data_IF_989992917134
#
_entry.id   IF_989992917134
#
_cell.length_a   1.000
_cell.length_b   1.000
_cell.length_c   1.000
_cell.angle_alpha   90.00
_cell.angle_beta   90.00
_cell.angle_gamma   90.00
#
_symmetry.space_group_name_H-M   'P 1'
#
loop_
_entity.id
_entity.type
_entity.pdbx_description
1 polymer ?
#
# COMPACT_ATOMS: atom_id res chain seq x y z
N UNK A 1 4.96 5.88 -8.85
CA UNK A 1 6.84 6.73 -8.35
C UNK A 1 7.42 6.69 -9.66
N UNK A 2 8.13 7.91 -9.87
CA UNK A 2 8.80 8.33 -10.96
C UNK A 2 10.00 9.57 -10.53
N UNK A 3 11.11 8.58 -10.78
CA UNK A 3 12.42 9.51 -10.20
C UNK A 3 12.13 10.29 -10.96
N UNK A 4 11.52 10.88 -12.30
CA UNK A 4 11.76 12.56 -13.12
C UNK A 4 10.37 13.11 -11.62
N UNK A 5 9.99 12.48 -10.92
CA UNK A 5 8.98 13.61 -10.28
C UNK A 5 9.99 14.48 -9.08
N UNK A 6 10.80 13.52 -8.33
CA UNK A 6 12.23 13.80 -7.44
C UNK A 6 12.71 15.19 -8.16
N UNK A 7 13.05 15.02 -9.76
CA UNK A 7 13.63 16.58 -10.03
C UNK A 7 12.86 17.50 -9.81
N UNK A 8 11.33 17.53 -10.02
CA UNK A 8 10.36 18.80 -10.47
C UNK A 8 10.82 18.97 -9.11
N UNK A 9 10.41 18.02 -7.93
CA UNK A 9 10.64 18.56 -6.31
C UNK A 9 11.55 19.22 -6.01
N UNK A 10 12.98 18.52 -6.40
CA UNK A 10 13.87 19.25 -6.11
C UNK A 10 14.05 20.40 -6.61
N UNK A 11 14.08 20.45 -7.58
CA UNK A 11 13.65 21.75 -8.40
C UNK A 11 13.03 23.38 -8.06
N UNK A 12 11.81 22.72 -7.32
CA UNK A 12 10.60 23.56 -6.86
C UNK A 12 11.55 23.88 -5.42
N UNK A 13 12.28 22.79 -4.71
CA UNK A 13 12.95 22.89 -3.30
C UNK A 13 14.22 24.35 -3.70
N UNK A 14 14.68 23.67 -4.50
CA UNK A 14 16.14 24.88 -4.75
C UNK A 14 15.97 26.31 -5.38
N UNK A 15 14.64 26.58 -6.04
CA UNK A 15 13.78 27.79 -6.06
C UNK A 15 13.55 28.53 -4.50
N UNK A 16 12.79 27.88 -3.80
CA UNK A 16 11.94 28.43 -2.51
C UNK A 16 12.86 28.77 -1.77
N UNK A 17 14.25 29.93 -2.17
CA UNK A 17 14.60 30.61 -1.69
C UNK A 17 14.60 32.11 -2.26
N UNK A 18 14.85 33.41 -1.35
CA UNK A 18 13.60 33.93 -0.90
C UNK A 18 12.53 34.62 -2.02
N UNK A 19 11.32 34.44 -1.85
CA UNK A 19 10.39 34.66 -2.39
C UNK A 19 10.71 36.14 -3.35
N UNK A 20 10.18 36.69 -4.04
CA UNK A 20 10.08 37.67 -4.37
C UNK A 20 8.60 38.27 -3.36
N UNK A 21 8.97 38.82 -2.41
CA UNK A 21 7.53 39.73 -1.87
C UNK A 21 8.19 40.36 -1.44
N UNK A 22 7.44 41.86 -1.39
CA UNK A 22 8.23 43.28 -1.07
C UNK A 22 8.69 43.36 0.46
N UNK A 23 9.76 43.57 0.47
CA UNK A 23 10.61 44.21 1.78
C UNK A 23 10.22 44.02 3.05
N UNK A 24 10.90 43.21 3.48
CA UNK A 24 11.37 43.11 5.03
C UNK A 24 12.52 42.63 5.23
N UNK A 25 13.46 43.92 5.22
CA UNK A 25 14.83 43.45 5.25
C UNK A 25 15.32 43.14 7.08
N UNK A 26 15.41 41.65 7.07
CA UNK A 26 16.01 41.05 8.28
C UNK A 26 17.02 40.61 7.95
N UNK A 27 18.29 41.06 9.01
CA UNK A 27 19.48 40.27 8.55
C UNK A 27 19.85 39.14 9.27
N UNK A 28 18.54 38.09 9.36
CA UNK A 28 18.89 36.98 10.30
C UNK A 28 18.63 36.20 8.88
N UNK A 29 17.70 35.67 8.44
CA UNK A 29 17.03 35.13 7.39
C UNK A 29 17.80 34.54 6.65
N UNK A 30 19.11 34.78 6.39
CA UNK A 30 19.66 33.29 4.96
C UNK A 30 20.44 32.73 5.97
N UNK A 31 21.05 32.40 7.13
CA UNK A 31 21.55 31.07 7.76
C UNK A 31 19.86 30.44 7.81
N UNK A 32 19.13 30.73 8.19
CA UNK A 32 18.09 29.73 8.38
C UNK A 32 17.42 29.12 7.18
N UNK A 33 17.42 29.68 5.99
CA UNK A 33 17.14 29.72 4.88
C UNK A 33 17.95 28.49 4.21
N UNK A 34 19.35 28.75 4.59
CA UNK A 34 20.33 27.20 3.51
C UNK A 34 19.81 25.81 4.60
N UNK A 35 19.62 25.95 6.52
CA UNK A 35 18.98 24.68 6.89
C UNK A 35 17.63 24.38 6.59
N UNK A 36 17.10 25.14 6.51
CA UNK A 36 15.66 24.75 5.61
C UNK A 36 16.08 23.90 4.16
N UNK A 37 16.41 24.39 3.89
CA UNK A 37 16.98 24.30 1.85
C UNK A 37 17.87 22.41 2.63
N UNK A 38 18.63 22.39 2.99
CA UNK A 38 19.40 21.20 3.81
C UNK A 38 18.33 19.94 4.11
N UNK A 39 17.53 20.59 5.32
CA UNK A 39 16.56 19.94 5.79
C UNK A 39 15.20 19.26 5.06
N UNK A 40 14.88 20.53 3.64
CA UNK A 40 14.43 19.86 2.98
C UNK A 40 14.50 18.91 1.96
N UNK A 41 16.34 18.55 1.19
CA UNK A 41 16.81 17.99 0.89
C UNK A 41 17.16 16.36 1.26
N UNK A 42 17.44 16.42 2.34
CA UNK A 42 17.38 15.25 3.22
C UNK A 42 15.76 14.70 3.18
N UNK A 43 15.02 15.52 3.74
CA UNK A 43 13.80 14.94 3.77
C UNK A 43 12.91 14.04 2.46
N UNK A 44 13.74 14.67 0.84
CA UNK A 44 13.52 14.49 -0.17
C UNK A 44 14.40 12.77 -0.24
N UNK A 45 15.57 12.77 -0.15
CA UNK A 45 16.07 11.79 -0.01
C UNK A 45 15.33 10.69 0.52
N UNK A 46 15.09 10.90 1.77
CA UNK A 46 14.67 10.07 2.34
C UNK A 46 13.55 9.06 1.69
N UNK A 47 12.07 10.13 1.14
CA UNK A 47 11.39 9.64 0.18
C UNK A 47 11.70 8.92 -0.71
N UNK A 48 12.75 9.32 -1.42
CA UNK A 48 13.54 8.71 -2.94
C UNK A 48 14.09 7.40 -2.20
N UNK A 49 14.63 7.11 -1.26
CA UNK A 49 14.67 5.76 -0.65
C UNK A 49 13.75 4.75 -0.26
N UNK A 50 12.95 5.68 0.07
CA UNK A 50 11.48 5.28 0.86
C UNK A 50 10.90 4.40 -0.74
N UNK A 51 11.07 5.30 -1.60
CA UNK A 51 10.10 4.77 -2.89
C UNK A 51 11.07 3.44 -3.94
N UNK A 52 12.27 3.61 -3.85
CA UNK A 52 13.44 2.90 -4.19
C UNK A 52 13.19 1.44 -3.38
N UNK A 53 13.12 1.47 -2.35
CA UNK A 53 13.21 0.26 -1.61
C UNK A 53 12.50 -0.62 -2.11
N UNK A 54 12.47 -1.67 -2.63
CA UNK A 54 11.19 -2.89 -2.81
C UNK A 54 11.44 -3.89 -1.93
N UNK A 55 11.94 -3.93 -1.42
CA UNK A 55 12.66 -5.24 -0.22
C UNK A 55 12.14 -5.09 0.86
N UNK A 56 12.06 -3.95 2.03
CA UNK A 56 11.77 -3.93 3.46
C UNK A 56 10.50 -4.15 3.65
N UNK A 57 9.36 -3.95 4.32
CA UNK A 57 8.35 -3.83 4.49
C UNK A 57 8.32 -2.48 4.81
N UNK A 58 6.98 -1.72 3.99
CA UNK A 58 6.50 -0.62 3.88
C UNK A 58 6.35 0.25 5.02
N UNK A 59 5.91 -0.88 6.26
CA UNK A 59 5.41 -0.50 7.02
C UNK A 59 6.44 -0.03 8.21
N UNK A 60 7.17 -1.08 8.32
CA UNK A 60 8.72 -1.04 8.46
C UNK A 60 9.29 0.19 8.60
N UNK A 61 9.52 0.75 7.32
CA UNK A 61 10.01 1.72 6.92
C UNK A 61 9.24 3.22 7.16
N UNK A 62 8.18 3.19 7.43
CA UNK A 62 7.47 4.33 7.97
C UNK A 62 7.38 4.14 9.19
N UNK A 63 7.03 3.24 10.05
CA UNK A 63 7.24 3.40 11.44
C UNK A 63 8.58 3.84 12.54
N UNK A 64 9.65 2.98 11.47
CA UNK A 64 10.82 3.09 11.87
C UNK A 64 11.25 5.18 11.91
N UNK A 65 10.90 5.49 10.89
CA UNK A 65 11.16 7.14 9.96
C UNK A 65 10.29 7.93 11.57
N UNK A 66 9.36 7.25 11.52
CA UNK A 66 8.10 8.08 13.24
C UNK A 66 8.99 7.75 14.50
N UNK A 67 9.84 6.78 14.52
CA UNK A 67 10.48 6.12 15.74
C UNK A 67 9.94 5.21 16.73
N UNK A 68 9.21 4.81 15.46
CA UNK A 68 8.24 3.84 16.17
C UNK A 68 8.72 2.37 15.99
N UNK A 69 8.71 1.02 16.83
CA UNK A 69 9.63 -0.33 16.45
C UNK A 69 8.19 -1.00 16.08
N UNK A 70 9.01 -1.51 15.20
CA UNK A 70 7.19 -2.71 14.03
C UNK A 70 8.77 -3.37 13.77
N UNK A 71 7.83 -4.76 14.23
CA UNK A 71 8.78 -6.02 12.89
C UNK A 71 7.67 -6.49 12.09
N UNK A 72 8.66 -6.46 11.13
CA UNK A 72 8.12 -6.95 9.56
C UNK A 72 6.92 -8.68 9.70
N UNK A 73 7.72 -8.85 10.18
CA UNK A 73 6.52 -10.24 10.46
C UNK A 73 5.25 -9.85 10.95
N UNK A 74 4.82 -8.92 11.11
CA UNK A 74 3.32 -8.07 11.86
C UNK A 74 3.01 -7.98 10.69
N UNK A 75 3.45 -7.55 9.20
CA UNK A 75 3.01 -6.74 8.02
C UNK A 75 1.80 -8.19 7.47
N UNK A 76 2.19 -9.04 7.88
CA UNK A 76 1.09 -10.36 7.36
C UNK A 76 0.51 -9.67 6.06
N UNK A 77 1.53 -9.38 4.93
CA UNK A 77 1.42 -8.93 3.01
C UNK A 77 0.18 -8.11 2.89
N UNK A 78 0.21 -6.77 3.96
CA UNK A 78 -0.24 -5.91 3.61
C UNK A 78 -0.46 -5.00 3.36
N UNK A 79 1.68 -4.63 2.62
CA UNK A 79 2.00 -3.97 1.92
C UNK A 79 2.81 -4.52 0.45
N UNK A 80 3.04 -4.04 -0.63
CA UNK A 80 3.51 -4.14 -1.92
C UNK A 80 4.44 -5.25 -1.94
N UNK A 81 5.70 -4.53 -1.29
CA UNK A 81 6.96 -5.67 -0.57
C UNK A 81 6.81 -6.53 -0.34
N UNK A 82 5.71 -6.71 0.91
CA UNK A 82 5.77 -7.97 1.70
C UNK A 82 4.80 -9.04 0.98
N UNK A 83 3.79 -8.30 -0.17
CA UNK A 83 3.11 -9.28 -0.92
C UNK A 83 3.91 -9.83 -2.11
N UNK A 84 5.17 -9.10 -2.31
CA UNK A 84 5.88 -9.51 -3.71
C UNK A 84 6.75 -11.03 -2.79
N UNK A 85 6.44 -11.98 -3.35
CA UNK A 85 6.96 -13.64 -3.49
C UNK A 85 8.55 -13.49 -3.87
N UNK A 86 9.02 -12.58 -4.09
CA UNK A 86 10.07 -12.77 -5.47
C UNK A 86 11.66 -12.81 -3.87
N UNK A 87 12.13 -13.68 -4.56
CA UNK A 87 13.29 -14.38 -3.73
C UNK A 87 15.17 -13.22 -3.77
N UNK A 88 14.82 -12.65 -2.54
CA UNK A 88 16.27 -11.54 -2.34
C UNK A 88 17.35 -12.18 -2.52
N UNK A 89 18.50 -11.16 -2.88
CA UNK A 89 19.64 -11.47 -3.08
C UNK A 89 20.82 -10.18 -2.60
N UNK A 90 21.44 -10.33 -1.70
CA UNK A 90 22.48 -9.53 -1.45
C UNK A 90 23.33 -9.59 -2.53
N UNK A 91 23.45 -8.59 -3.54
CA UNK A 91 24.87 -8.21 -4.26
C UNK A 91 25.58 -7.45 -3.56
N UNK A 92 27.04 -7.76 -3.52
CA UNK A 92 28.20 -6.46 -3.61
C UNK A 92 27.69 -5.73 -5.10
N UNK A 93 27.61 -4.43 -4.98
CA UNK A 93 27.92 -3.83 -6.39
C UNK A 93 29.17 -2.52 -5.70
N UNK A 94 29.94 -2.81 -5.50
CA UNK A 94 31.03 -1.83 -5.04
C UNK A 94 31.81 -1.44 -5.78
N UNK A 95 32.01 -2.64 -7.34
CA UNK A 95 33.09 -2.61 -8.60
C UNK A 95 31.54 -1.49 -9.32
N UNK A 96 30.33 -2.14 -9.31
CA UNK A 96 29.62 -1.12 -9.97
C UNK A 96 29.35 0.32 -9.78
N UNK A 97 29.65 0.38 -8.48
CA UNK A 97 29.29 1.52 -8.28
C UNK A 97 30.87 2.68 -8.39
N UNK A 98 31.88 1.99 -8.14
CA UNK A 98 33.38 2.70 -8.73
C UNK A 98 33.53 2.98 -10.12
N UNK A 99 32.83 2.10 -11.31
CA UNK A 99 32.70 2.87 -12.47
C UNK A 99 31.88 3.32 -12.58
N UNK A 100 30.28 3.39 -11.89
CA UNK A 100 29.35 4.62 -12.59
C UNK A 100 29.96 5.60 -12.03
N UNK A 101 30.86 5.99 -10.59
CA UNK A 101 31.48 6.97 -10.53
C UNK A 101 32.23 7.65 -11.39
N UNK A 102 32.89 6.45 -11.95
CA UNK A 102 34.40 6.75 -12.84
C UNK A 102 33.54 7.26 -13.96
N UNK A 103 32.32 6.92 -14.52
CA UNK A 103 31.89 7.60 -16.19
C UNK A 103 31.14 8.51 -15.55
N UNK A 104 30.88 8.92 -14.58
CA UNK A 104 30.47 10.38 -14.64
C UNK A 104 31.34 11.50 -14.78
N UNK A 105 32.91 10.95 -14.08
CA UNK A 105 33.90 11.70 -14.14
C UNK A 105 34.61 11.87 -15.97
N UNK A 106 34.16 10.44 -16.16
CA UNK A 106 34.77 10.68 -17.79
C UNK A 106 33.81 11.57 -18.66
N UNK A 107 32.65 11.53 -18.17
CA UNK A 107 31.46 12.23 -18.86
C UNK A 107 31.25 13.59 -18.34
N UNK A 108 32.71 14.78 -17.75
CA UNK A 108 32.68 15.70 -17.86
C UNK A 108 31.48 16.11 -17.16
N UNK A 109 30.34 15.43 -15.71
CA UNK A 109 29.66 16.02 -15.27
C UNK A 109 28.67 16.70 -15.54
N UNK A 110 28.01 16.44 -17.15
CA UNK A 110 27.39 17.48 -17.93
C UNK A 110 26.29 16.49 -18.37
N UNK A 111 26.07 15.65 -17.63
CA UNK A 111 24.54 14.48 -18.25
C UNK A 111 23.52 13.92 -17.33
N UNK A 112 22.30 14.11 -17.40
CA UNK A 112 21.63 13.36 -16.61
C UNK A 112 22.09 11.87 -16.52
N UNK A 113 21.34 11.20 -14.95
CA UNK A 113 21.55 10.17 -14.53
C UNK A 113 21.16 9.01 -15.65
N UNK A 114 19.96 9.45 -16.10
CA UNK A 114 19.20 8.33 -17.40
C UNK A 114 20.47 8.15 -18.81
N UNK A 115 21.11 9.61 -19.05
CA UNK A 115 22.01 8.73 -20.19
C UNK A 115 23.74 8.30 -19.91
N UNK A 116 23.93 8.66 -18.58
CA UNK A 116 25.13 7.77 -17.73
C UNK A 116 24.55 6.33 -17.60
N UNK A 117 23.83 5.98 -17.30
CA UNK A 117 23.01 4.38 -17.53
C UNK A 117 22.72 3.74 -19.29
N UNK A 118 22.35 4.61 -19.83
CA UNK A 118 22.37 4.14 -21.30
C UNK A 118 24.06 3.80 -21.79
N UNK A 119 24.89 4.86 -21.24
CA UNK A 119 25.84 4.62 -21.45
C UNK A 119 26.33 3.40 -21.11
N UNK A 120 26.27 3.20 -19.78
CA UNK A 120 26.91 2.60 -18.74
C UNK A 120 26.38 0.91 -19.17
N UNK A 121 25.37 0.68 -19.94
CA UNK A 121 24.78 -0.53 -20.13
C UNK A 121 24.85 -0.86 -21.88
N UNK A 122 26.28 0.20 -22.34
CA UNK A 122 26.34 -0.18 -23.78
C UNK A 122 25.37 0.12 -24.86
N UNK A 123 24.26 0.97 -24.31
CA UNK A 123 23.59 2.12 -25.59
C UNK A 123 24.09 2.76 -26.84
N UNK A 124 23.09 1.94 -27.67
CA UNK A 124 24.15 2.86 -29.32
C UNK A 124 23.00 4.05 -29.84
N UNK A 125 22.55 4.40 -28.48
CA UNK A 125 21.81 5.53 -29.03
C UNK A 125 22.11 6.53 -29.77
N UNK A 126 20.69 7.94 -30.22
CA UNK A 126 21.86 8.82 -31.02
C UNK A 126 22.81 9.59 -30.10
N UNK A 127 22.21 9.99 -28.92
CA UNK A 127 22.74 10.84 -28.26
C UNK A 127 24.04 10.38 -27.64
N UNK A 128 24.32 9.17 -27.43
CA UNK A 128 25.56 8.56 -26.92
C UNK A 128 26.66 8.74 -28.26
N UNK A 129 25.90 8.50 -29.14
CA UNK A 129 27.27 8.32 -30.75
C UNK A 129 27.30 10.26 -30.48
N UNK A 130 26.20 10.69 -30.40
CA UNK A 130 26.91 12.33 -30.70
C UNK A 130 27.69 12.52 -29.72
N UNK A 131 27.74 12.24 -28.54
CA UNK A 131 28.75 12.79 -27.46
C UNK A 131 29.89 11.66 -27.84
N UNK A 132 30.06 11.29 -28.86
CA UNK A 132 31.24 9.96 -28.50
C UNK A 132 31.74 9.07 -27.40
N UNK A 133 30.34 8.48 -26.58
CA UNK A 133 30.52 8.29 -25.20
C UNK A 133 30.20 6.75 -25.50
N UNK A 134 30.49 6.14 -26.73
CA UNK A 134 30.45 4.95 -27.48
C UNK A 134 31.62 4.01 -27.42
N UNK A 135 32.68 5.25 -27.80
CA UNK A 135 34.28 4.69 -27.10
C UNK A 135 34.86 4.82 -26.03
N UNK A 136 34.11 5.22 -25.19
CA UNK A 136 34.76 4.78 -23.63
C UNK A 136 34.74 3.99 -23.29
N UNK A 137 35.90 3.48 -22.21
CA UNK A 137 36.15 2.01 -21.78
C UNK A 137 35.26 1.48 -21.14
N UNK A 138 34.26 2.83 -20.52
CA UNK A 138 33.47 1.92 -19.44
C UNK A 138 31.75 1.65 -20.31
N UNK A 139 31.74 2.13 -21.66
CA UNK A 139 30.45 1.52 -22.28
C UNK A 139 30.55 0.21 -22.34
N UNK A 140 29.39 -0.16 -22.30
CA UNK A 140 28.25 -1.83 -21.97
C UNK A 140 29.72 -2.91 -20.68
N UNK A 141 30.31 -1.78 -19.92
CA UNK A 141 30.37 -2.73 -18.75
C UNK A 141 29.60 -3.30 -17.79
N UNK A 142 28.53 -2.51 -18.43
CA UNK A 142 27.40 -2.97 -16.87
C UNK A 142 25.70 -3.86 -17.99
N UNK A 143 26.24 -4.27 -19.15
CA UNK A 143 25.40 -4.76 -20.10
C UNK A 143 25.04 -6.21 -19.31
N UNK A 144 25.68 -6.61 -18.07
CA UNK A 144 24.35 -7.88 -17.37
C UNK A 144 23.55 -7.08 -16.61
N UNK A 145 23.74 -5.91 -16.31
CA UNK A 145 22.55 -5.55 -15.56
C UNK A 145 20.84 -4.94 -16.14
N UNK A 146 20.14 -5.17 -15.98
CA UNK A 146 18.61 -4.74 -16.33
C UNK A 146 19.15 -2.97 -15.97
N UNK A 147 17.92 -2.46 -16.74
CA UNK A 147 17.96 -1.19 -16.69
C UNK A 147 17.68 -0.46 -15.30
N UNK A 148 16.86 -1.22 -14.82
CA UNK A 148 16.05 -0.69 -13.31
C UNK A 148 16.99 -1.05 -12.24
N UNK A 149 17.99 -1.92 -12.75
CA UNK A 149 18.97 -2.33 -11.61
C UNK A 149 20.19 -1.52 -11.56
N UNK A 150 20.44 -1.30 -13.23
CA UNK A 150 21.42 0.36 -12.65
C UNK A 150 20.84 1.49 -12.82
N UNK A 151 19.37 2.06 -12.91
CA UNK A 151 19.13 2.80 -12.16
C UNK A 151 19.18 3.08 -10.96
N UNK A 152 18.41 2.09 -10.21
CA UNK A 152 18.73 1.57 -8.74
C UNK A 152 20.41 1.97 -8.01
N UNK A 153 21.00 1.15 -8.61
CA UNK A 153 22.27 1.22 -8.13
C UNK A 153 22.72 2.71 -8.12
N UNK A 154 22.63 3.62 -9.50
CA UNK A 154 22.74 4.98 -9.69
C UNK A 154 22.22 5.70 -8.62
N UNK A 155 20.85 5.81 -8.48
CA UNK A 155 20.06 6.49 -7.71
C UNK A 155 20.20 6.11 -6.20
N UNK A 156 20.46 5.05 -5.59
CA UNK A 156 21.46 4.65 -4.46
C UNK A 156 22.82 5.89 -4.00
N UNK A 157 23.34 5.33 -5.10
CA UNK A 157 24.84 6.94 -4.65
C UNK A 157 24.51 8.27 -5.01
N UNK A 158 23.36 8.60 -5.46
CA UNK A 158 22.84 9.81 -4.98
C UNK A 158 21.55 10.07 -3.93
N UNK A 159 21.38 8.87 -2.94
CA UNK A 159 20.94 9.07 -1.74
C UNK A 159 22.14 9.01 -0.94
N UNK A 160 23.30 8.15 -0.77
CA UNK A 160 24.49 8.46 -0.02
C UNK A 160 25.14 9.79 0.00
N UNK A 161 24.68 10.88 -1.18
CA UNK A 161 25.73 11.75 -1.60
C UNK A 161 26.87 11.56 -1.95
N UNK A 162 27.09 10.40 -2.47
CA UNK A 162 28.23 9.75 -3.26
C UNK A 162 28.24 10.80 -4.91
N UNK A 163 26.93 10.81 -5.37
CA UNK A 163 26.97 11.45 -6.58
C UNK A 163 25.77 12.66 -5.92
N UNK A 164 26.19 13.83 -6.98
CA UNK A 164 25.13 15.09 -6.64
C UNK A 164 24.02 15.08 -7.65
N UNK A 165 22.97 15.41 -7.75
CA UNK A 165 21.90 15.88 -8.53
C UNK A 165 21.89 17.40 -8.55
N UNK A 166 22.59 18.29 -9.69
CA UNK A 166 22.08 19.99 -9.71
C UNK A 166 21.28 19.52 -10.74
N UNK A 167 20.28 20.35 -10.55
CA UNK A 167 19.01 20.78 -11.17
C UNK A 167 18.73 21.73 -12.33
N UNK A 168 18.73 21.49 -13.50
CA UNK A 168 18.95 23.18 -14.41
C UNK A 168 17.25 23.11 -15.33
N UNK A 169 16.86 24.53 -15.63
CA UNK A 169 15.91 24.83 -16.21
C UNK A 169 16.32 24.95 -17.62
N UNK A 170 15.43 24.55 -18.78
CA UNK A 170 15.84 24.62 -20.16
C UNK A 170 14.92 25.75 -20.27
N UNK A 171 15.46 27.01 -20.68
CA UNK A 171 15.19 28.17 -21.23
C UNK A 171 13.95 28.00 -22.50
N UNK A 172 14.20 26.64 -23.14
CA UNK A 172 12.94 26.71 -24.41
C UNK A 172 11.88 26.07 -23.88
N UNK A 173 11.10 25.57 -22.80
CA UNK A 173 10.26 24.59 -22.73
C UNK A 173 9.52 24.80 -21.16
N UNK A 174 10.88 25.79 -20.10
CA UNK A 174 10.68 25.17 -18.80
C UNK A 174 10.59 23.70 -18.41
N UNK A 175 11.26 22.96 -19.35
CA UNK A 175 11.34 21.39 -18.83
C UNK A 175 12.65 21.83 -17.52
N UNK A 176 12.80 20.84 -17.27
CA UNK A 176 13.36 20.68 -16.02
C UNK A 176 14.31 19.42 -16.00
N UNK A 177 15.82 19.59 -16.03
CA UNK A 177 16.66 18.33 -16.30
C UNK A 177 17.44 18.51 -14.84
N UNK A 178 17.98 17.54 -15.16
CA UNK A 178 19.34 17.05 -14.10
C UNK A 178 20.50 17.23 -14.58
N UNK A 179 22.00 17.28 -14.00
CA UNK A 179 23.10 17.18 -14.33
C UNK A 179 23.45 16.15 -12.98
N UNK A 180 24.60 15.31 -13.35
CA UNK A 180 24.78 14.57 -12.52
C UNK A 180 26.77 14.27 -12.02
N UNK A 181 26.95 15.25 -10.80
CA UNK A 181 27.96 15.62 -10.54
C UNK A 181 28.87 14.60 -9.38
N UNK A 182 29.73 14.21 -9.04
CA UNK A 182 30.51 13.76 -8.19
C UNK A 182 30.80 14.20 -6.99
N UNK A 183 30.74 14.08 -5.68
CA UNK A 183 30.48 14.81 -4.48
C UNK A 183 31.75 14.11 -4.42
N UNK A 184 33.23 14.66 -4.54
CA UNK A 184 34.68 14.43 -4.69
C UNK A 184 35.19 13.92 -3.52
N UNK A 185 34.59 14.47 -1.73
CA UNK A 185 34.99 14.08 -0.73
C UNK A 185 34.27 12.49 -0.28
N UNK A 186 33.42 12.01 -0.43
CA UNK A 186 32.72 11.54 -0.43
C UNK A 186 33.03 10.25 -1.40
N UNK A 187 33.07 10.40 -2.49
CA UNK A 187 33.34 9.45 -3.86
C UNK A 187 34.87 8.55 -3.08
N UNK A 188 35.74 9.81 -2.97
CA UNK A 188 37.21 9.42 -2.70
C UNK A 188 37.20 8.23 -1.71
N UNK A 189 36.46 7.99 -0.67
CA UNK A 189 36.27 6.94 -0.11
C UNK A 189 36.20 5.39 -1.09
N UNK A 190 35.06 5.77 -1.68
CA UNK A 190 34.74 4.60 -2.55
C UNK A 190 35.44 4.36 -3.34
N UNK A 191 36.09 5.11 -3.73
CA UNK A 191 37.50 5.09 -5.12
C UNK A 191 38.55 4.45 -4.31
N UNK A 192 38.60 4.56 -3.46
CA UNK A 192 39.97 4.35 -2.62
C UNK A 192 40.52 3.22 -2.18
N UNK A 193 38.94 2.41 -1.77
CA UNK A 193 38.89 0.94 -1.51
C UNK A 193 38.15 1.10 0.02
N UNK A 194 38.30 2.06 0.60
CA UNK A 194 38.17 1.72 1.86
C UNK A 194 35.98 2.02 2.12
N UNK A 195 35.29 1.93 1.37
CA UNK A 195 33.84 1.13 1.38
C UNK A 195 33.20 0.48 0.56
N UNK A 196 32.73 -0.34 1.01
CA UNK A 196 32.34 -1.38 0.30
C UNK A 196 30.34 -1.10 0.15
N UNK A 197 29.78 -1.44 -0.63
CA UNK A 197 28.53 -1.14 -1.14
C UNK A 197 27.75 -2.40 -1.50
N UNK A 198 26.87 -2.60 -0.85
CA UNK A 198 26.09 -3.73 -0.99
C UNK A 198 24.52 -3.46 -0.36
N UNK A 199 24.13 -3.99 -1.56
CA UNK A 199 22.31 -3.61 -2.05
C UNK A 199 21.61 -5.28 -2.35
N UNK A 200 20.34 -5.10 -1.57
CA UNK A 200 19.41 -6.04 -2.15
C UNK A 200 18.39 -6.12 -3.15
N UNK A 201 18.71 -7.26 -3.99
CA UNK A 201 18.19 -7.21 -5.59
C UNK A 201 16.71 -8.42 -5.34
N UNK A 202 15.47 -8.12 -6.07
CA UNK A 202 14.91 -9.32 -6.65
C UNK A 202 15.47 -10.56 -7.54
N UNK A 203 15.85 -11.66 -7.01
CA UNK A 203 16.53 -12.22 -8.22
C UNK A 203 15.41 -13.19 -8.47
N UNK A 204 15.60 -13.11 -9.98
CA UNK A 204 14.39 -14.05 -10.50
C UNK A 204 14.68 -15.58 -10.89
N UNK A 205 15.55 -16.03 -10.05
CA UNK A 205 15.90 -17.29 -10.24
C UNK A 205 14.93 -17.68 -9.08
N UNK A 206 13.74 -18.92 -9.40
CA UNK A 206 13.40 -19.16 -8.40
C UNK A 206 14.18 -20.69 -8.01
N UNK A 207 14.53 -20.38 -6.92
CA UNK A 207 15.63 -21.20 -6.24
C UNK A 207 14.71 -22.31 -5.68
N UNK A 208 15.66 -23.55 -6.34
CA UNK A 208 15.27 -25.21 -6.22
C UNK A 208 15.60 -25.14 -4.71
N UNK A 209 15.20 -25.52 -3.98
CA UNK A 209 15.19 -26.71 -2.69
C UNK A 209 16.31 -27.63 -2.88
N UNK A 210 16.96 -27.24 -1.74
CA UNK A 210 18.14 -28.36 -1.82
C UNK A 210 17.63 -29.95 -1.64
N UNK A 211 17.54 -30.70 -2.43
CA UNK A 211 17.19 -32.31 -2.22
C UNK A 211 18.54 -32.54 -2.18
N UNK A 212 18.33 -33.28 -1.00
CA UNK A 212 19.52 -34.57 -1.17
C UNK A 212 19.65 -35.51 -1.98
N UNK A 213 20.97 -35.80 -2.36
CA UNK A 213 21.15 -36.57 -3.26
C UNK A 213 20.72 -38.16 -3.78
N UNK A 214 20.69 -38.27 -4.56
CA UNK A 214 20.39 -40.03 -5.04
C UNK A 214 19.82 -40.12 -7.02
N UNK A 215 21.36 -40.65 -7.77
CA UNK A 215 20.89 -40.84 -9.18
C UNK A 215 19.62 -41.99 -9.01
N UNK A 216 19.19 -41.76 -11.03
CA UNK A 216 19.64 -42.01 -11.75
C UNK A 216 18.75 -42.03 -12.83
N UNK A 217 19.29 -41.21 -14.32
CA UNK A 217 19.00 -41.72 -15.66
C UNK A 217 17.21 -41.72 -15.60
N UNK A 218 17.31 -40.88 -16.94
CA UNK A 218 16.38 -40.97 -18.21
C UNK A 218 15.23 -40.93 -18.71
N UNK A 219 14.80 -40.09 -19.60
CA UNK A 219 13.70 -39.95 -20.48
C UNK A 219 12.82 -38.24 -20.34
N UNK A 220 13.33 -37.68 -21.40
CA UNK A 220 12.24 -36.33 -21.91
C UNK A 220 10.10 -36.74 -21.97
N UNK A 221 9.76 -35.62 -22.13
CA UNK A 221 8.46 -35.50 -21.61
C UNK A 221 6.86 -36.42 -22.25
N UNK A 222 6.48 -36.55 -21.26
CA UNK A 222 4.97 -36.48 -21.75
C UNK A 222 4.14 -35.34 -21.22
N UNK A 223 3.14 -34.88 -22.07
CA UNK A 223 2.33 -33.74 -21.58
C UNK A 223 1.68 -34.04 -21.21
N UNK A 224 1.00 -33.18 -19.76
CA UNK A 224 -0.33 -33.37 -19.27
C UNK A 224 -0.82 -32.31 -19.21
N UNK A 225 -1.64 -32.08 -20.13
CA UNK A 225 -2.84 -30.96 -20.28
C UNK A 225 -3.62 -30.76 -18.42
N UNK A 226 -3.53 -29.47 -18.17
CA UNK A 226 -4.09 -29.23 -16.76
C UNK A 226 -5.61 -28.89 -16.83
N UNK A 227 -6.25 -29.98 -16.70
CA UNK A 227 -7.47 -30.17 -16.38
C UNK A 227 -8.28 -28.93 -15.22
N UNK A 228 -8.47 -27.83 -16.18
CA UNK A 228 -9.05 -27.13 -15.35
C UNK A 228 -10.37 -27.17 -14.73
N UNK A 229 -9.84 -27.86 -13.53
CA UNK A 229 -11.12 -27.80 -12.42
C UNK A 229 -12.09 -26.20 -12.08
N UNK A 230 -12.80 -26.01 -12.73
CA UNK A 230 -13.56 -24.98 -12.35
C UNK A 230 -14.58 -25.65 -11.63
N UNK A 231 -14.43 -25.11 -9.93
CA UNK A 231 -14.63 -25.49 -9.13
C UNK A 231 -15.83 -24.07 -8.57
N UNK A 232 -17.45 -24.39 -9.18
CA UNK A 232 -18.13 -23.42 -9.02
C UNK A 232 -18.33 -23.01 -7.00
N UNK A 233 -18.58 -21.85 -6.95
CA UNK A 233 -17.77 -21.71 -5.37
C UNK A 233 -19.33 -22.02 -4.50
N UNK A 234 -18.99 -22.68 -3.45
CA UNK A 234 -19.74 -23.10 -2.38
C UNK A 234 -21.21 -22.32 -2.31
N UNK A 235 -22.60 -23.13 -2.89
CA UNK A 235 -23.53 -22.09 -2.67
C UNK A 235 -23.73 -21.34 -1.44
N UNK A 236 -23.02 -21.50 -0.52
CA UNK A 236 -23.72 -20.45 0.96
C UNK A 236 -22.32 -19.03 0.72
N UNK A 237 -21.55 -19.33 -0.03
CA UNK A 237 -19.90 -18.13 -0.89
C UNK A 237 -21.15 -17.00 -1.86
N UNK A 238 -21.67 -17.78 -2.85
CA UNK A 238 -23.06 -17.19 -3.48
C UNK A 238 -24.07 -16.18 -3.23
N UNK A 239 -24.77 -16.99 -1.96
CA UNK A 239 -25.58 -16.37 -1.04
C UNK A 239 -24.97 -15.53 -0.35
N UNK A 240 -23.99 -15.23 0.21
CA UNK A 240 -23.81 -14.21 0.91
C UNK A 240 -22.97 -13.48 0.16
N UNK A 241 -22.73 -13.26 -0.87
CA UNK A 241 -22.33 -12.09 -1.77
C UNK A 241 -24.20 -11.16 -2.58
N UNK A 242 -24.95 -12.04 -2.40
CA UNK A 242 -26.57 -11.61 -3.19
C UNK A 242 -26.50 -10.88 -1.94
N UNK A 243 -26.47 -11.57 -0.28
CA UNK A 243 -26.82 -10.90 0.48
C UNK A 243 -26.30 -9.62 0.98
N UNK A 244 -24.61 -9.73 0.48
CA UNK A 244 -23.99 -8.06 0.80
C UNK A 244 -24.88 -7.08 -0.50
N UNK A 245 -24.67 -7.57 -1.52
CA UNK A 245 -25.20 -6.91 -2.52
C UNK A 245 -26.54 -5.81 -2.13
N UNK A 246 -27.56 -6.77 -1.72
CA UNK A 246 -28.86 -6.43 -1.01
C UNK A 246 -28.96 -5.03 0.08
N UNK A 247 -28.16 -5.47 0.99
CA UNK A 247 -27.83 -4.56 2.02
C UNK A 247 -26.88 -3.30 1.71
N UNK A 248 -25.78 -3.57 0.68
CA UNK A 248 -25.50 -2.12 0.12
C UNK A 248 -26.38 -1.03 -0.43
N UNK A 249 -27.51 -1.81 -1.68
CA UNK A 249 -28.35 -1.45 -2.05
C UNK A 249 -29.24 -0.88 -0.32
N UNK A 250 -29.71 -1.06 0.28
CA UNK A 250 -30.61 -0.83 1.15
C UNK A 250 -29.75 0.45 1.57
N UNK A 251 -28.51 0.16 2.16
CA UNK A 251 -27.48 1.70 2.46
C UNK A 251 -27.81 2.61 1.74
N UNK A 252 -27.80 2.53 0.78
CA UNK A 252 -27.29 3.53 -0.72
C UNK A 252 -29.49 4.01 -0.46
N UNK A 253 -30.16 3.36 -0.81
CA UNK A 253 -31.52 3.75 -0.82
C UNK A 253 -31.91 5.01 0.89
N UNK A 254 -31.30 4.26 2.19
CA UNK A 254 -31.45 5.28 3.57
C UNK A 254 -30.71 6.80 3.34
N UNK A 255 -29.78 6.28 2.53
CA UNK A 255 -28.58 7.76 1.93
C UNK A 255 -29.94 8.48 1.22
N UNK A 256 -30.31 8.25 0.56
CA UNK A 256 -30.85 8.66 -0.65
C UNK A 256 -32.44 9.44 0.21
N UNK A 257 -32.82 8.87 1.13
CA UNK A 257 -34.06 9.15 1.96
C UNK A 257 -33.68 10.59 3.16
N UNK A 258 -32.38 9.71 3.29
CA UNK A 258 -31.82 10.83 4.36
C UNK A 258 -31.18 12.46 3.92
N UNK A 259 -32.14 13.28 4.45
CA UNK A 259 -32.38 15.02 4.26
C UNK A 259 -30.75 15.73 4.66
N UNK A 260 -29.99 14.56 4.95
CA UNK A 260 -28.71 15.17 5.64
C UNK A 260 -27.48 14.59 5.21
N UNK A 261 -26.08 15.56 5.02
CA UNK A 261 -24.97 14.59 4.18
C UNK A 261 -24.86 13.32 5.10
N UNK A 262 -25.19 12.57 5.22
CA UNK A 262 -25.16 11.05 5.49
C UNK A 262 -24.04 10.54 5.03
N UNK A 263 -22.76 10.30 4.62
CA UNK A 263 -21.74 9.67 4.02
C UNK A 263 -22.66 8.28 4.30
N UNK A 264 -22.35 6.81 3.48
CA UNK A 264 -22.50 5.75 3.62
C UNK A 264 -21.61 5.14 4.69
N UNK A 265 -20.43 5.55 4.94
CA UNK A 265 -20.04 4.86 6.53
C UNK A 265 -20.66 5.03 7.51
N UNK A 266 -21.46 6.12 8.26
CA UNK A 266 -21.72 6.75 8.90
C UNK A 266 -23.44 6.01 9.29
N UNK A 267 -23.78 5.08 8.46
CA UNK A 267 -25.17 4.36 8.63
C UNK A 267 -24.49 2.82 8.84
N UNK A 268 -23.45 2.13 8.07
CA UNK A 268 -23.04 0.97 8.58
C UNK A 268 -21.71 0.98 7.78
N UNK A 269 -20.59 0.61 8.32
CA UNK A 269 -19.47 0.07 7.60
C UNK A 269 -19.91 -1.12 7.16
N UNK A 270 -18.63 -1.64 5.90
CA UNK A 270 -18.30 -2.67 4.99
C UNK A 270 -18.05 -3.40 5.83
N UNK A 271 -17.31 -3.67 6.73
CA UNK A 271 -17.02 -4.96 7.56
C UNK A 271 -18.47 -5.14 8.11
N UNK A 272 -19.51 -4.77 9.18
CA UNK A 272 -20.74 -5.35 9.38
C UNK A 272 -21.59 -5.71 8.28
N UNK A 273 -21.29 -5.12 7.39
CA UNK A 273 -22.07 -5.21 6.29
C UNK A 273 -22.46 -6.55 6.03
N UNK A 274 -20.84 -6.82 5.87
CA UNK A 274 -20.52 -8.18 5.56
C UNK A 274 -20.46 -9.36 6.91
N UNK A 275 -20.53 -8.80 7.89
CA UNK A 275 -21.10 -9.52 9.29
C UNK A 275 -22.42 -9.69 8.81
N UNK A 276 -23.45 -8.99 8.85
CA UNK A 276 -24.34 -9.80 8.77
C UNK A 276 -24.68 -10.40 7.53
N UNK A 277 -24.38 -10.50 6.28
CA UNK A 277 -24.46 -10.82 5.13
C UNK A 277 -24.02 -12.59 5.46
N UNK A 278 -22.98 -13.08 6.43
CA UNK A 278 -22.74 -13.88 7.28
C UNK A 278 -23.21 -14.83 8.51
N UNK A 279 -23.89 -13.60 9.06
CA UNK A 279 -24.83 -14.06 10.55
C UNK A 279 -25.83 -14.47 10.06
N UNK A 280 -26.82 -13.85 9.35
CA UNK A 280 -28.20 -13.95 8.66
C UNK A 280 -29.07 -13.49 9.81
N UNK A 281 -29.16 -12.35 10.72
CA UNK A 281 -29.56 -12.43 12.04
C UNK A 281 -31.31 -11.63 11.23
N UNK A 282 -31.95 -13.05 12.32
CA UNK A 282 -33.81 -12.60 12.43
C UNK A 282 -34.59 -11.98 13.39
N UNK A 283 -33.42 -10.98 14.61
CA UNK A 283 -34.13 -10.77 15.47
C UNK A 283 -33.10 -9.73 15.81
N UNK A 284 -33.87 -8.27 16.22
CA UNK A 284 -33.61 -7.47 16.46
C UNK A 284 -32.45 -7.75 18.10
N UNK A 285 -32.07 -8.66 18.47
CA UNK A 285 -31.24 -9.06 19.70
C UNK A 285 -29.66 -9.65 18.77
N UNK A 286 -29.93 -10.46 17.84
CA UNK A 286 -28.69 -11.02 16.74
C UNK A 286 -28.42 -9.43 16.11
N UNK A 287 -28.94 -8.76 16.22
CA UNK A 287 -28.14 -7.19 15.70
C UNK A 287 -27.16 -6.84 16.47
N UNK A 288 -27.54 -6.51 17.44
CA UNK A 288 -26.78 -6.11 18.92
C UNK A 288 -25.52 -6.93 18.54
N UNK A 289 -25.69 -8.05 18.35
CA UNK A 289 -24.46 -8.89 19.17
C UNK A 289 -23.60 -8.78 17.17
N UNK A 290 -23.50 -8.09 16.60
CA UNK A 290 -22.78 -7.83 15.14
C UNK A 290 -22.34 -6.28 16.03
N UNK A 291 -20.67 -6.36 15.33
CA UNK A 291 -19.65 -5.63 15.91
C UNK A 291 -20.01 -4.18 14.59
N UNK A 292 -20.13 -2.71 14.71
CA UNK A 292 -20.57 -1.92 14.50
C UNK A 292 -22.09 -1.57 14.53
N UNK A 293 -23.01 -2.57 15.14
CA UNK A 293 -24.30 -2.04 15.22
C UNK A 293 -24.83 -1.63 16.69
N UNK A 294 -24.70 -0.80 17.17
CA UNK A 294 -24.93 -0.20 18.57
C UNK A 294 -26.67 -0.04 18.52
N UNK A 295 -27.12 0.48 20.29
CA UNK A 295 -28.90 0.27 20.36
C UNK A 295 -29.51 1.36 19.32
N UNK A 296 -28.91 2.70 19.30
CA UNK A 296 -29.46 3.75 18.53
C UNK A 296 -29.65 2.90 16.84
N UNK A 297 -28.69 2.56 16.15
CA UNK A 297 -28.39 2.25 15.06
C UNK A 297 -29.76 1.12 14.66
N UNK A 298 -29.78 -0.04 15.61
CA UNK A 298 -30.72 -1.00 15.74
C UNK A 298 -32.30 -0.39 15.98
N UNK A 299 -32.47 0.63 16.57
CA UNK A 299 -33.87 1.28 17.27
C UNK A 299 -34.38 2.03 15.34
N UNK A 300 -32.94 2.56 14.93
CA UNK A 300 -32.92 3.70 13.58
C UNK A 300 -33.37 2.52 12.47
N UNK A 301 -32.89 1.63 11.79
CA UNK A 301 -32.35 0.82 10.94
C UNK A 301 -32.67 -0.80 11.15
N UNK A 302 -33.05 -1.09 12.25
CA UNK A 302 -33.29 -2.73 12.27
C UNK A 302 -34.37 -3.19 11.61
N UNK A 303 -35.33 -2.66 11.54
CA UNK A 303 -36.74 -2.93 11.20
C UNK A 303 -36.34 -3.38 9.50
N UNK A 304 -35.57 -2.72 8.98
CA UNK A 304 -35.33 -2.34 7.56
C UNK A 304 -34.48 -3.13 7.05
N UNK A 305 -33.27 -3.49 7.89
CA UNK A 305 -32.21 -4.52 8.01
C UNK A 305 -33.15 -5.95 7.74
N UNK A 306 -33.83 -6.21 8.99
CA UNK A 306 -34.45 -7.17 8.53
C UNK A 306 -35.49 -7.66 7.83
N UNK A 307 -36.22 -7.10 8.00
CA UNK A 307 -37.06 -7.16 6.34
C UNK A 307 -35.89 -7.53 4.99
N UNK A 308 -35.17 -6.30 4.43
CA UNK A 308 -34.04 -6.85 3.41
C UNK A 308 -33.88 -8.28 3.96
N UNK A 309 -33.24 -8.56 4.56
CA UNK A 309 -32.77 -10.06 4.99
C UNK A 309 -33.86 -10.97 4.65
N UNK A 310 -34.84 -10.61 4.89
CA UNK A 310 -35.88 -11.63 4.79
C UNK A 310 -36.68 -11.51 3.84
N UNK A 311 -36.80 -10.40 2.54
CA UNK A 311 -37.25 -10.58 1.49
C UNK A 311 -35.79 -11.09 0.65
N UNK A 312 -34.79 -10.77 0.54
CA UNK A 312 -33.52 -11.20 0.05
C UNK A 312 -33.43 -12.90 0.15
N UNK A 313 -33.73 -13.88 1.24
CA UNK A 313 -34.26 -15.24 1.80
C UNK A 313 -35.24 -15.95 1.13
N UNK A 314 -36.26 -15.01 0.93
CA UNK A 314 -37.00 -15.31 -0.02
C UNK A 314 -37.51 -15.52 -1.24
N UNK A 315 -36.67 -14.06 -2.14
CA UNK A 315 -36.50 -14.06 -3.38
C UNK A 315 -35.28 -15.25 -3.91
N UNK A 316 -34.56 -15.78 -3.22
CA UNK A 316 -33.17 -16.80 -3.44
C UNK A 316 -33.78 -17.97 -3.10
N UNK A 317 -34.91 -18.13 -2.18
CA UNK A 317 -35.99 -19.54 -2.17
C UNK A 317 -36.96 -19.66 -3.38
N UNK A 318 -37.57 -18.66 -3.86
CA UNK A 318 -38.46 -18.59 -4.75
C UNK A 318 -37.41 -19.15 -6.13
N UNK A 319 -36.53 -18.31 -6.46
CA UNK A 319 -35.60 -18.88 -7.35
C UNK A 319 -35.12 -20.17 -7.62
N UNK A 320 -34.75 -20.93 -6.48
CA UNK A 320 -34.27 -22.28 -6.44
C UNK A 320 -35.59 -23.05 -6.02
N UNK A 321 -36.52 -22.89 -6.14
CA UNK A 321 -37.65 -23.63 -6.39
C UNK A 321 -38.11 -24.06 -7.62
N UNK A 322 -37.28 -23.72 -9.16
CA UNK A 322 -37.40 -23.99 -9.76
C UNK A 322 -36.55 -24.94 -10.23
N UNK A 323 -35.36 -25.76 -9.32
CA UNK A 323 -34.35 -26.76 -9.26
C UNK A 323 -35.12 -27.68 -7.83
N UNK A 324 -35.49 -28.98 -7.92
CA UNK A 324 -36.14 -29.47 -6.62
C UNK A 324 -34.84 -29.60 -5.66
N UNK A 325 -34.94 -29.23 -4.50
CA UNK A 325 -34.61 -30.49 -3.44
C UNK A 325 -35.64 -29.59 -1.80
N UNK A 326 -35.93 -31.04 -1.25
CA UNK A 326 -37.09 -31.13 0.01
C UNK A 326 -35.69 -30.47 0.93
N UNK A 327 -36.32 -29.33 2.00
CA UNK A 327 -36.03 -29.76 3.29
C UNK A 327 -36.87 -30.29 4.16
N UNK A 328 -36.48 -30.75 5.15
CA UNK A 328 -37.16 -31.94 5.65
C UNK A 328 -38.39 -31.22 7.28
N UNK A 329 -39.18 -31.63 6.93
CA UNK A 329 -40.35 -31.38 7.90
C UNK A 329 -39.86 -31.74 9.51
N UNK A 330 -39.60 -30.80 10.26
CA UNK A 330 -39.63 -31.51 12.03
C UNK A 330 -41.24 -31.96 12.32
N UNK A 331 -41.08 -32.28 12.77
CA UNK A 331 -42.39 -33.44 13.40
C UNK A 331 -43.46 -32.38 14.45
N UNK A 332 -44.49 -32.52 14.31
CA UNK A 332 -45.58 -32.13 15.48
C UNK A 332 -45.49 -33.41 16.13
N UNK A 333 -45.55 -33.23 17.20
CA UNK A 333 -45.94 -33.85 18.58
C UNK A 333 -46.56 -33.34 19.31
N UNK A 334 -48.15 -33.81 19.62
CA UNK A 334 -48.95 -32.95 20.75
C UNK A 334 -49.27 -34.18 21.81
N UNK A 335 -49.20 -33.32 22.96
CA UNK A 335 -49.78 -33.89 24.09
C UNK A 335 -49.62 -35.03 24.96
N UNK A 336 -48.60 -34.95 26.79
CA UNK A 336 -49.10 -36.02 27.63
C UNK A 336 -48.91 -34.63 29.02
N UNK A 337 -49.97 -34.00 29.60
CA UNK A 337 -49.61 -33.58 30.65
C UNK A 337 -49.96 -34.49 31.82
N UNK A 338 -49.47 -34.54 32.69
CA UNK A 338 -49.96 -34.23 34.45
C UNK A 338 -49.28 -33.32 35.26
N UNK A 339 -50.34 -33.02 35.88
CA UNK A 339 -50.13 -32.04 37.15
C UNK A 339 -49.03 -32.51 38.77
N UNK A 340 -48.11 -31.46 39.23
CA UNK A 340 -48.68 -31.02 40.55
C UNK A 340 -47.40 -30.12 40.39
N UNK A 341 -47.84 -28.67 40.88
CA UNK A 341 -47.85 -27.90 42.55
C UNK A 341 -47.23 -27.30 42.42
N UNK A 342 -47.35 -26.08 42.90
CA UNK A 342 -46.90 -25.13 43.86
C UNK A 342 -45.40 -24.98 44.06
N UNK A 343 -44.94 -23.27 43.67
CA UNK A 343 -44.40 -22.64 44.68
C UNK A 343 -44.09 -21.01 44.61
N UNK A 344 -44.67 -20.21 44.65
CA UNK A 344 -44.53 -19.18 44.63
C UNK A 344 -43.58 -18.06 44.76
N UNK A 345 -43.89 -16.38 44.77
CA UNK A 345 -43.68 -15.50 44.62
C UNK A 345 -42.48 -14.90 43.77
N UNK A 346 -43.22 -13.55 43.64
CA UNK A 346 -42.42 -12.17 43.74
C UNK A 346 -41.85 -10.97 42.56
N UNK A 347 -42.52 -10.36 41.75
CA UNK A 347 -42.62 -9.21 42.22
C UNK A 347 -41.15 -8.36 41.84
N UNK A 348 -40.72 -7.68 41.01
CA UNK A 348 -40.77 -6.17 41.20
C UNK A 348 -40.32 -5.50 39.78
N UNK A 349 -41.19 -4.80 39.34
CA UNK A 349 -41.11 -3.63 38.43
C UNK A 349 -40.45 -2.08 39.22
N UNK A 350 -39.62 -1.60 38.59
CA UNK A 350 -40.02 -0.36 38.95
C UNK A 350 -39.91 0.82 37.24
N UNK A 351 -41.01 1.48 37.48
CA UNK A 351 -41.12 2.60 36.36
C UNK A 351 -39.65 3.48 36.69
N UNK A 352 -39.03 4.29 35.91
CA UNK A 352 -38.93 5.93 36.18
C UNK A 352 -39.03 6.55 34.76
N UNK A 353 -40.14 7.49 34.60
CA UNK A 353 -40.37 8.38 33.74
C UNK A 353 -39.78 9.95 34.18
N UNK A 354 -39.66 10.47 32.99
CA UNK A 354 -39.22 12.29 33.11
C UNK A 354 -38.99 12.81 34.28
N UNK A 355 -37.75 13.86 33.58
CA UNK A 355 -37.46 14.96 33.99
C UNK A 355 -35.98 15.48 33.38
N UNK A 356 -36.52 16.87 32.46
CA UNK A 356 -35.77 17.69 32.46
C UNK A 356 -34.71 18.20 32.33
N UNK A 357 -33.58 19.04 31.05
CA UNK A 357 -33.29 19.92 31.20
C UNK A 357 -32.49 21.04 32.58
N UNK A 358 -31.63 21.09 32.40
CA UNK A 358 -30.78 22.48 32.88
C UNK A 358 -29.69 22.77 32.33
N UNK A 359 -29.59 23.98 31.16
CA UNK A 359 -28.78 24.48 30.57
C UNK A 359 -28.12 25.48 31.61
N UNK A 360 -26.55 25.74 31.77
CA UNK A 360 -25.32 26.33 32.21
C UNK A 360 -24.92 27.29 31.43
N UNK A 361 -25.15 28.61 31.20
CA UNK A 361 -24.55 29.36 31.14
C UNK A 361 -23.45 30.18 31.69
N UNK A 362 -21.83 29.81 30.58
CA UNK A 362 -21.13 31.39 31.44
C UNK A 362 -20.65 32.02 32.70
N UNK A 363 -19.74 31.56 33.31
CA UNK A 363 -18.89 32.65 33.67
C UNK A 363 -17.68 32.89 34.16
N UNK A 364 -16.69 34.11 33.64
CA UNK A 364 -15.22 34.32 33.40
C UNK A 364 -15.16 34.43 34.52
N UNK A 365 -13.51 34.17 34.90
CA UNK A 365 -12.33 34.62 35.46
C UNK A 365 -11.29 34.61 34.98
#
# INVERSE_FOLDING_TARGET
YSYSDYIRVKNMISQGGPGQGPRTMGYNSIASSGKILETNTENLLRMVSYCENEVDCRRFLQLVHLGEKFDSTNCKKTCDNCSSSKTLIDKDVTLIARQLVQLVKLTVERFSSAHIVEVYRGSLNQAVKKNRHDSLHLHGAGKHLSKSEASRILHYLVTQDILEEVVKKSDVYGSVSSLLKVNRSKAASLLSGGQTITMRFPSAVKVLKPSKSGATSGKAPLKQTTLQMANAPPQYLIFSDIMLKALKKLRTDIIKESSDLTMSYHIFGNATLKQISKRLPRTKKELLDINGLGKAKVVKYGDRLLETIESTINEHCKTGKNESFSLGKRRRDENICPNLADDDDDDDDPDWSLSQSHKKTVKNK
#
